data_IF_071746680926
#
_entry.id   IF_071746680926
#
_cell.length_a   1.000
_cell.length_b   1.000
_cell.length_c   1.000
_cell.angle_alpha   90.00
_cell.angle_beta   90.00
_cell.angle_gamma   90.00
#
_symmetry.space_group_name_H-M   'P 1'
#
loop_
_entity.id
_entity.type
_entity.pdbx_description
1 polymer ?
#
# COMPACT_ATOMS: atom_id res chain seq x y z
N UNK A 1 4.06 16.44 5.24
CA UNK A 1 5.56 15.45 4.21
C UNK A 1 6.06 16.31 4.19
N UNK A 2 6.73 17.68 3.32
CA UNK A 2 7.45 18.17 2.80
C UNK A 2 8.45 19.25 3.99
N UNK A 3 7.78 19.62 4.76
CA UNK A 3 9.25 20.19 5.58
C UNK A 3 10.03 19.45 6.36
N UNK A 4 8.95 17.98 6.78
CA UNK A 4 9.85 16.87 7.20
C UNK A 4 11.35 16.51 6.50
N UNK A 5 10.90 16.13 5.17
CA UNK A 5 11.53 15.97 3.90
C UNK A 5 12.58 17.21 3.99
N UNK A 6 12.68 18.22 4.26
CA UNK A 6 13.26 19.55 3.79
C UNK A 6 14.35 19.26 5.30
N UNK A 7 13.66 18.93 6.55
CA UNK A 7 14.34 19.15 7.60
C UNK A 7 15.46 17.52 7.58
N UNK A 8 15.20 17.02 6.79
CA UNK A 8 15.95 15.93 6.42
C UNK A 8 17.64 15.96 5.38
N UNK A 9 17.11 17.36 5.26
CA UNK A 9 18.50 17.39 3.94
C UNK A 9 18.44 17.59 2.63
N UNK A 10 17.34 17.28 2.32
CA UNK A 10 16.83 17.22 0.96
C UNK A 10 15.99 18.35 0.05
N UNK A 11 16.56 18.52 -0.95
CA UNK A 11 15.70 19.74 -1.93
C UNK A 11 14.21 19.23 -1.97
N UNK A 12 13.27 19.99 -1.25
CA UNK A 12 11.91 19.68 -1.96
C UNK A 12 11.41 20.85 -3.31
N UNK A 13 11.19 19.97 -4.06
CA UNK A 13 10.33 20.58 -5.09
C UNK A 13 8.88 20.25 -4.70
N UNK A 14 8.15 21.30 -5.04
CA UNK A 14 6.64 21.14 -4.88
C UNK A 14 5.86 21.10 -6.68
N UNK A 15 5.61 19.97 -7.43
CA UNK A 15 5.40 20.23 -8.72
C UNK A 15 3.92 19.40 -8.99
N UNK A 16 3.21 20.15 -9.70
CA UNK A 16 1.21 19.80 -9.70
C UNK A 16 0.81 19.29 -8.55
N UNK A 17 -0.65 19.21 -8.85
CA UNK A 17 -1.87 18.64 -7.77
C UNK A 17 -1.92 17.77 -7.68
N UNK A 18 -1.41 16.40 -7.90
CA UNK A 18 -1.28 15.20 -8.35
C UNK A 18 -0.05 14.08 -8.02
N UNK A 19 0.16 13.06 -7.57
CA UNK A 19 1.36 11.88 -7.78
C UNK A 19 2.07 12.24 -9.02
N UNK A 20 1.08 11.86 -9.87
CA UNK A 20 1.50 11.69 -11.45
C UNK A 20 2.35 12.83 -12.40
N UNK A 21 1.75 14.16 -11.94
CA UNK A 21 2.28 15.38 -11.97
C UNK A 21 3.96 15.56 -11.35
N UNK A 22 3.79 15.59 -10.18
CA UNK A 22 5.24 14.97 -9.28
C UNK A 22 6.11 14.56 -9.71
N UNK A 23 5.75 13.17 -10.52
CA UNK A 23 6.41 12.37 -11.05
C UNK A 23 7.36 12.58 -12.54
N UNK A 24 6.20 12.84 -13.75
CA UNK A 24 6.42 14.38 -14.41
C UNK A 24 7.52 14.73 -14.34
N UNK A 25 7.47 15.84 -13.55
CA UNK A 25 8.55 16.75 -12.93
C UNK A 25 9.71 16.09 -12.71
N UNK A 26 9.46 15.05 -11.73
CA UNK A 26 10.67 13.97 -10.90
C UNK A 26 11.52 13.79 -12.23
N UNK A 27 11.09 13.14 -12.98
CA UNK A 27 11.52 12.40 -14.72
C UNK A 27 12.18 13.42 -15.22
N UNK A 28 11.82 15.19 -15.67
CA UNK A 28 12.00 15.87 -15.89
C UNK A 28 13.87 16.59 -15.64
N UNK A 29 13.78 16.68 -14.06
CA UNK A 29 14.50 16.45 -13.25
C UNK A 29 16.19 15.40 -13.01
N UNK A 30 15.36 14.84 -13.02
CA UNK A 30 16.72 13.07 -13.09
C UNK A 30 17.33 13.78 -14.32
N UNK A 31 16.40 13.52 -15.79
CA UNK A 31 17.01 13.78 -16.62
C UNK A 31 18.30 14.92 -16.92
N UNK A 32 17.68 16.67 -16.74
CA UNK A 32 18.72 17.76 -16.33
C UNK A 32 19.52 17.45 -15.66
N UNK A 33 19.53 16.96 -14.37
CA UNK A 33 20.54 16.55 -13.47
C UNK A 33 21.50 15.33 -13.67
N UNK A 34 21.41 14.58 -14.23
CA UNK A 34 21.69 13.26 -14.70
C UNK A 34 21.87 12.07 -13.12
N UNK A 35 21.07 12.40 -12.32
CA UNK A 35 20.15 12.13 -11.32
C UNK A 35 19.78 10.67 -11.29
N UNK A 36 19.40 9.93 -10.44
CA UNK A 36 19.29 7.68 -10.41
C UNK A 36 17.50 8.34 -10.19
N UNK A 37 16.71 8.41 -10.23
CA UNK A 37 15.44 8.24 -9.95
C UNK A 37 15.12 6.82 -9.51
N UNK A 38 14.75 7.49 -7.88
CA UNK A 38 14.22 6.26 -6.88
C UNK A 38 12.60 6.16 -6.68
N UNK A 39 12.49 5.10 -7.51
CA UNK A 39 10.62 4.71 -7.74
C UNK A 39 10.18 4.66 -6.34
N UNK A 40 9.19 5.19 -5.61
CA UNK A 40 8.26 5.07 -4.27
C UNK A 40 7.66 3.87 -4.27
N UNK A 41 7.81 2.36 -5.37
CA UNK A 41 7.29 1.44 -5.02
C UNK A 41 7.48 0.27 -5.94
N UNK A 42 7.85 0.87 -7.35
CA UNK A 42 7.76 0.09 -8.35
C UNK A 42 9.13 -0.28 -8.60
N UNK A 43 10.24 -1.03 -8.17
CA UNK A 43 11.68 -0.67 -7.62
C UNK A 43 11.79 -2.16 -7.58
N UNK A 44 12.48 -3.32 -8.05
CA UNK A 44 12.82 -4.43 -7.56
C UNK A 44 13.67 -4.45 -5.80
N UNK A 45 14.23 -3.59 -5.87
CA UNK A 45 15.24 -3.35 -4.39
C UNK A 45 13.43 -2.79 -3.47
N UNK A 46 12.92 -1.48 -3.55
CA UNK A 46 11.97 -1.06 -3.05
C UNK A 46 11.16 -2.34 -2.49
N UNK A 47 10.47 -2.97 -3.61
CA UNK A 47 9.54 -4.34 -3.06
C UNK A 47 10.37 -5.20 -2.02
N UNK A 48 11.44 -5.46 -2.01
CA UNK A 48 12.29 -6.42 -1.40
C UNK A 48 12.54 -5.86 -0.09
N UNK A 49 13.04 -4.62 0.00
CA UNK A 49 12.60 -3.92 0.89
C UNK A 49 11.99 -3.94 1.93
N UNK A 50 10.48 -3.50 1.42
CA UNK A 50 9.16 -3.56 1.76
C UNK A 50 8.61 -5.13 2.65
N UNK A 51 9.58 -6.00 1.38
CA UNK A 51 9.41 -7.46 2.10
C UNK A 51 9.80 -7.92 3.57
N UNK A 52 10.74 -7.07 3.77
CA UNK A 52 11.35 -7.55 5.14
C UNK A 52 9.91 -7.48 6.15
N UNK A 53 9.18 -5.94 6.42
CA UNK A 53 8.40 -6.81 6.94
C UNK A 53 7.38 -7.98 7.17
N UNK A 54 7.46 -8.57 5.78
CA UNK A 54 6.98 -9.87 6.41
C UNK A 54 7.66 -11.38 7.08
N UNK A 55 9.10 -10.75 7.10
CA UNK A 55 10.03 -11.93 8.18
C UNK A 55 9.34 -11.21 9.55
N UNK A 56 9.08 -10.15 9.44
CA UNK A 56 9.04 -9.32 11.26
C UNK A 56 7.57 -10.05 11.37
N UNK A 57 6.70 -10.09 10.97
CA UNK A 57 5.39 -10.67 11.00
C UNK A 57 5.59 -12.22 11.67
N UNK A 58 6.04 -12.70 10.48
CA UNK A 58 6.44 -14.24 10.54
C UNK A 58 6.87 -14.60 12.04
N UNK A 59 8.25 -13.70 12.63
CA UNK A 59 9.06 -13.83 13.56
C UNK A 59 8.29 -13.83 14.77
N UNK A 60 7.61 -12.61 14.99
CA UNK A 60 6.83 -12.09 16.07
C UNK A 60 5.76 -12.94 16.48
N UNK A 61 5.04 -13.47 15.09
CA UNK A 61 3.32 -13.55 15.06
C UNK A 61 3.21 -15.36 14.04
N UNK A 62 4.48 -16.40 14.44
CA UNK A 62 4.07 -17.25 13.53
C UNK A 62 2.74 -18.10 13.37
N UNK A 63 2.04 -17.80 14.48
CA UNK A 63 0.99 -18.35 14.18
C UNK A 63 0.01 -17.73 13.21
N UNK A 64 0.39 -16.24 12.54
CA UNK A 64 -0.68 -15.59 11.60
C UNK A 64 -1.35 -16.27 10.76
N UNK A 65 -2.93 -16.58 10.54
CA UNK A 65 -3.96 -17.34 9.34
C UNK A 65 -4.03 -16.09 8.46
N UNK A 66 -3.74 -14.99 8.67
CA UNK A 66 -3.91 -13.64 7.57
C UNK A 66 -3.54 -12.54 8.30
N UNK A 67 -2.48 -11.81 7.13
CA UNK A 67 -2.13 -10.42 7.35
C UNK A 67 -2.59 -9.64 5.96
N UNK A 68 -2.99 -8.25 6.61
CA UNK A 68 -3.86 -7.75 6.02
C UNK A 68 -3.22 -6.39 5.81
N UNK A 69 -2.88 -6.08 4.09
CA UNK A 69 -1.79 -4.68 3.47
C UNK A 69 -2.11 -3.57 3.04
N UNK A 70 -2.10 -2.18 3.04
CA UNK A 70 -2.54 -1.10 2.81
C UNK A 70 -1.80 -1.03 1.41
N UNK A 71 -2.40 -0.62 0.33
CA UNK A 71 -2.00 -0.65 -0.99
C UNK A 71 -2.02 0.40 -2.05
N UNK A 72 -1.33 1.39 -2.08
CA UNK A 72 -1.31 2.35 -3.14
C UNK A 72 -0.70 2.39 -4.26
N UNK A 73 0.57 2.06 -4.77
CA UNK A 73 1.11 1.60 -6.05
C UNK A 73 2.06 0.14 -6.25
N UNK A 74 1.43 -0.44 -4.61
CA UNK A 74 1.42 -1.98 -4.30
C UNK A 74 2.80 -2.20 -4.13
N UNK A 75 3.88 -1.85 -3.88
CA UNK A 75 5.41 -2.31 -3.53
C UNK A 75 5.25 -2.79 -2.29
N UNK A 76 4.50 -2.46 -1.03
CA UNK A 76 4.46 -2.73 -0.11
C UNK A 76 3.47 -4.14 0.29
N UNK A 77 2.79 -4.33 -0.68
CA UNK A 77 1.95 -5.45 -0.74
C UNK A 77 2.19 -6.60 -1.49
N UNK A 78 3.15 -6.17 -2.36
CA UNK A 78 4.07 -6.70 -3.37
C UNK A 78 5.24 -8.07 -2.56
N UNK A 79 5.76 -6.80 -1.70
CA UNK A 79 6.79 -7.21 -1.13
C UNK A 79 6.47 -8.05 0.00
N UNK A 80 5.61 -7.71 0.97
CA UNK A 80 4.99 -8.87 2.02
C UNK A 80 4.40 -10.26 1.25
N UNK A 81 3.39 -9.91 0.86
CA UNK A 81 2.92 -11.32 0.10
C UNK A 81 4.13 -12.18 -0.96
N UNK A 82 5.00 -11.47 -1.31
CA UNK A 82 5.72 -12.57 -1.94
C UNK A 82 6.73 -13.39 -0.49
N UNK A 83 7.30 -12.41 0.15
CA UNK A 83 8.22 -12.88 1.38
C UNK A 83 7.82 -14.07 2.41
N UNK A 84 6.20 -13.26 2.50
CA UNK A 84 5.12 -14.27 3.13
C UNK A 84 4.65 -15.94 2.53
N UNK A 85 4.51 -15.62 1.15
CA UNK A 85 4.57 -17.42 0.20
C UNK A 85 5.78 -18.00 -0.03
N UNK A 86 6.85 -17.71 0.68
CA UNK A 86 7.88 -18.16 0.03
C UNK A 86 8.14 -19.37 1.49
N UNK A 87 7.78 -18.11 2.67
CA UNK A 87 8.07 -18.62 4.16
C UNK A 87 6.99 -19.70 4.57
N UNK A 88 5.79 -19.48 4.42
CA UNK A 88 4.38 -20.16 4.87
C UNK A 88 3.61 -19.80 3.47
N UNK A 89 3.28 -20.17 2.75
CA UNK A 89 2.05 -20.58 1.60
C UNK A 89 1.01 -20.51 2.44
N UNK A 90 0.61 -20.64 3.47
CA UNK A 90 -0.62 -21.15 4.16
C UNK A 90 -1.13 -19.76 4.57
N UNK A 91 -0.71 -18.82 5.15
CA UNK A 91 -0.67 -17.73 5.43
C UNK A 91 -1.44 -16.55 4.59
N UNK A 92 -2.81 -16.22 4.77
CA UNK A 92 -3.22 -15.37 3.59
C UNK A 92 -2.78 -13.94 3.85
N UNK A 93 -2.92 -13.37 2.49
CA UNK A 93 -2.09 -12.08 2.54
C UNK A 93 -3.43 -11.36 1.83
N UNK A 94 -3.62 -10.23 2.07
CA UNK A 94 -4.90 -9.67 1.35
C UNK A 94 -4.63 -8.29 1.40
N UNK A 95 -4.88 -7.39 0.37
CA UNK A 95 -4.81 -5.91 0.01
C UNK A 95 -5.63 -5.20 0.12
N UNK A 96 -5.69 -3.95 0.71
CA UNK A 96 -6.78 -3.24 1.18
C UNK A 96 -6.06 -1.57 -0.01
N UNK A 97 -7.43 -1.35 -0.61
CA UNK A 97 -7.64 -0.24 -0.91
C UNK A 97 -8.46 0.64 -0.60
N UNK A 98 -8.40 2.46 -0.77
CA UNK A 98 -9.38 2.96 -0.85
C UNK A 98 -9.88 2.65 -2.20
N UNK A 99 -11.27 2.98 -1.55
CA UNK A 99 -12.77 2.66 -3.13
C UNK A 99 -12.54 3.69 -4.06
N UNK A 100 -12.07 4.96 -3.75
CA UNK A 100 -11.48 6.01 -4.68
C UNK A 100 -10.54 5.87 -5.01
N UNK A 101 -9.22 4.70 -5.11
CA UNK A 101 -8.34 4.86 -5.91
C UNK A 101 -7.98 3.41 -5.53
N UNK A 102 -8.60 2.28 -6.38
CA UNK A 102 -9.28 1.03 -6.38
C UNK A 102 -8.15 0.19 -7.72
N UNK A 103 -7.48 1.32 -8.06
CA UNK A 103 -6.91 0.32 -9.64
C UNK A 103 -6.09 -1.14 -9.13
N UNK A 104 -5.18 -1.66 -8.38
CA UNK A 104 -4.77 -2.46 -7.89
C UNK A 104 -5.93 -3.26 -7.50
N UNK A 105 -6.91 -3.37 -7.28
CA UNK A 105 -8.34 -4.03 -6.41
C UNK A 105 -8.85 -4.68 -8.11
N UNK A 106 -8.83 -3.55 -8.86
CA UNK A 106 -8.92 -4.37 -10.19
C UNK A 106 -8.14 -4.81 -11.19
N UNK A 107 -7.42 -4.33 -11.14
CA UNK A 107 -5.89 -5.11 -11.93
C UNK A 107 -6.01 -6.50 -11.11
N UNK A 108 -6.25 -6.80 -10.05
CA UNK A 108 -5.97 -8.44 -9.31
C UNK A 108 -7.32 -8.52 -10.22
N UNK A 109 -8.57 -8.56 -9.96
CA UNK A 109 -9.69 -9.23 -9.90
C UNK A 109 -9.99 -9.12 -11.23
N UNK A 110 -9.24 -8.80 -12.59
CA UNK A 110 -9.85 -8.72 -14.02
C UNK A 110 -8.20 -9.39 -14.14
N UNK A 111 -7.53 -9.56 -13.89
CA UNK A 111 -6.47 -10.40 -14.09
C UNK A 111 -5.73 -9.62 -15.00
N UNK A 112 -5.55 -8.46 -15.26
CA UNK A 112 -5.10 -7.49 -16.38
C UNK A 112 -4.50 -6.50 -15.77
N UNK A 113 -3.62 -5.34 -16.26
CA UNK A 113 -3.36 -4.07 -15.67
C UNK A 113 -4.10 -2.92 -15.98
N UNK A 114 -4.37 -2.72 -14.80
CA UNK A 114 -5.51 -1.34 -14.98
C UNK A 114 -5.12 -0.25 -14.20
N UNK A 115 -5.14 0.85 -14.68
CA UNK A 115 -5.11 2.14 -14.49
C UNK A 115 -6.30 3.19 -14.38
N UNK A 116 -6.38 3.93 -13.06
CA UNK A 116 -8.04 4.89 -13.42
C UNK A 116 -7.48 6.15 -13.99
N UNK A 117 -8.06 7.05 -14.03
CA UNK A 117 -8.05 8.30 -14.96
C UNK A 117 -8.28 9.59 -13.72
N UNK A 118 -8.62 8.81 -12.71
CA UNK A 118 -8.25 10.25 -11.41
C UNK A 118 -8.56 9.05 -9.96
N UNK A 119 -8.21 9.78 -8.77
CA UNK A 119 -8.07 9.17 -7.62
C UNK A 119 -8.81 10.34 -6.62
N UNK A 120 -9.85 9.83 -5.91
CA UNK A 120 -10.47 10.83 -4.81
C UNK A 120 -10.69 9.92 -3.35
N UNK A 121 -9.74 10.43 -2.51
CA UNK A 121 -9.92 9.70 -1.19
C UNK A 121 -9.03 10.31 -0.17
N UNK A 122 -9.17 10.40 1.43
CA UNK A 122 -8.92 11.02 2.29
C UNK A 122 -7.03 10.66 2.96
N UNK A 123 -7.20 9.17 2.20
CA UNK A 123 -5.80 8.11 2.26
C UNK A 123 -4.78 8.44 1.33
N UNK A 124 -4.16 9.56 1.24
CA UNK A 124 -3.33 10.11 0.48
C UNK A 124 -1.74 8.82 0.13
N UNK A 125 -1.58 8.60 0.89
CA UNK A 125 -0.76 7.17 1.08
C UNK A 125 -0.49 6.13 0.40
N UNK A 126 -2.15 5.96 -0.17
CA UNK A 126 -2.57 5.38 -1.29
C UNK A 126 -3.26 5.39 -2.21
N UNK A 127 -3.44 7.05 -2.77
CA UNK A 127 -3.90 7.53 -3.28
C UNK A 127 -3.19 7.63 -5.06
N UNK A 128 -3.15 6.89 -5.36
CA UNK A 128 -2.07 5.77 -6.96
C UNK A 128 -3.32 5.76 -7.78
N UNK A 129 -3.34 6.66 -8.96
CA UNK A 129 -4.20 6.25 -10.40
C UNK A 129 -3.61 4.84 -10.96
N UNK A 130 -2.03 4.93 -11.17
CA UNK A 130 -1.44 3.54 -11.84
C UNK A 130 -0.21 3.08 -11.04
N UNK A 131 -0.96 1.82 -10.92
CA UNK A 131 -0.10 1.06 -9.96
C UNK A 131 1.10 0.56 -10.47
N UNK A 132 2.03 -0.33 -10.06
CA UNK A 132 3.05 -0.58 -10.74
C UNK A 132 3.39 -1.81 -11.58
N UNK A 133 3.89 -1.80 -12.73
CA UNK A 133 3.86 -2.68 -14.02
C UNK A 133 4.62 -3.79 -13.14
N UNK A 134 5.40 -3.58 -12.28
CA UNK A 134 6.35 -4.73 -11.51
C UNK A 134 5.57 -5.33 -10.31
N UNK A 135 4.60 -4.63 -9.98
CA UNK A 135 3.78 -4.93 -8.67
C UNK A 135 2.49 -5.78 -8.76
N UNK A 136 2.11 -5.29 -10.31
CA UNK A 136 0.78 -6.16 -10.17
C UNK A 136 1.12 -7.25 -10.47
N UNK A 137 2.31 -8.29 -11.57
CA UNK A 137 2.19 -9.21 -11.74
C UNK A 137 2.40 -10.01 -10.23
N UNK A 138 3.44 -9.49 -9.35
CA UNK A 138 3.71 -9.95 -7.97
C UNK A 138 2.50 -10.18 -7.21
N UNK A 139 1.29 -9.21 -7.63
CA UNK A 139 0.39 -9.36 -6.38
C UNK A 139 -0.43 -10.42 -7.11
N UNK A 140 -0.68 -10.46 -8.28
CA UNK A 140 -1.57 -11.36 -8.65
C UNK A 140 -0.76 -12.99 -8.28
N UNK A 141 0.47 -13.04 -8.29
CA UNK A 141 1.20 -14.25 -7.98
C UNK A 141 0.79 -14.52 -6.59
N UNK A 142 1.35 -13.81 -5.59
CA UNK A 142 1.64 -13.78 -4.36
C UNK A 142 0.01 -13.95 -3.44
N UNK A 143 -0.41 -12.46 -3.46
CA UNK A 143 -1.69 -12.08 -2.75
C UNK A 143 -3.18 -12.65 -3.23
N UNK A 144 -3.86 -13.15 -1.64
CA UNK A 144 -4.82 -14.33 -1.93
C UNK A 144 -6.12 -13.24 -2.26
N UNK A 145 -6.05 -12.00 -2.10
CA UNK A 145 -7.17 -11.37 -2.33
C UNK A 145 -6.83 -9.59 -2.09
N UNK A 146 -7.77 -9.34 -2.80
CA UNK A 146 -8.06 -7.58 -2.91
C UNK A 146 -9.04 -6.44 -2.64
N UNK A 147 -9.04 -6.08 -1.65
CA UNK A 147 -10.38 -5.28 -0.92
C UNK A 147 -10.64 -3.89 -1.02
N UNK A 148 -12.08 -3.79 -1.14
CA UNK A 148 -11.77 -1.86 -1.17
C UNK A 148 -12.44 -1.63 0.01
N UNK A 149 -12.44 -0.50 0.32
CA UNK A 149 -12.81 0.16 1.63
C UNK A 149 -12.84 1.82 1.57
N UNK A 150 -14.38 2.02 1.85
CA UNK A 150 -14.52 3.82 1.48
C UNK A 150 -13.91 4.78 2.91
N UNK A 151 -13.76 5.93 2.00
CA UNK A 151 -13.16 7.32 3.06
C UNK A 151 -13.64 7.16 4.68
N UNK A 152 -15.63 7.06 4.62
CA UNK A 152 -16.09 7.24 5.66
C UNK A 152 -15.90 5.88 6.87
N UNK A 153 -15.37 4.66 6.23
CA UNK A 153 -14.66 3.20 6.89
C UNK A 153 -13.49 3.76 7.21
N UNK A 154 -12.79 3.78 6.55
CA UNK A 154 -11.60 4.66 7.01
C UNK A 154 -11.38 5.65 8.34
N UNK A 155 -11.85 6.58 7.95
CA UNK A 155 -12.71 8.01 9.04
C UNK A 155 -12.88 7.16 10.44
N UNK A 156 -13.69 6.14 10.34
CA UNK A 156 -14.23 5.33 11.54
C UNK A 156 -13.16 4.39 12.09
N UNK A 157 -12.15 3.72 11.17
CA UNK A 157 -11.07 3.38 11.76
C UNK A 157 -10.05 3.70 12.96
N UNK A 158 -9.20 4.92 11.86
CA UNK A 158 -8.96 5.68 12.53
C UNK A 158 -9.29 6.54 13.89
N UNK A 159 -10.59 6.81 14.00
CA UNK A 159 -11.30 7.22 15.17
C UNK A 159 -11.05 5.72 16.59
N UNK A 160 -11.62 4.17 15.77
CA UNK A 160 -11.12 3.61 16.45
C UNK A 160 -10.05 3.41 17.26
N UNK A 161 -8.69 3.13 16.09
CA UNK A 161 -7.46 2.99 17.15
C UNK A 161 -7.26 3.96 17.75
N UNK A 162 -7.49 5.58 17.45
CA UNK A 162 -7.25 6.58 18.21
C UNK A 162 -8.18 6.35 20.09
N UNK A 163 -9.49 6.03 20.01
CA UNK A 163 -10.23 5.37 20.77
C UNK A 163 -9.65 4.27 21.97
N UNK A 164 -9.45 3.19 21.42
CA UNK A 164 -9.01 1.93 21.65
C UNK A 164 -7.67 1.43 21.60
N UNK A 165 -7.09 1.99 20.97
CA UNK A 165 -5.26 1.38 20.85
C UNK A 165 -4.44 2.65 21.34
N UNK A 166 -5.15 3.89 21.19
CA UNK A 166 -4.47 5.12 21.91
C UNK A 166 -3.49 5.36 21.03
N UNK A 167 -3.76 4.90 19.57
CA UNK A 167 -2.52 5.30 18.29
C UNK A 167 -3.12 6.29 17.39
N UNK A 168 -2.33 7.45 16.97
CA UNK A 168 -2.91 8.48 16.17
C UNK A 168 -2.05 7.80 14.82
N UNK A 169 -3.03 7.09 13.87
CA UNK A 169 -2.67 6.42 12.48
C UNK A 169 -3.25 7.20 11.60
N UNK A 170 -2.30 7.42 10.36
CA UNK A 170 -3.28 8.11 9.00
C UNK A 170 -3.78 7.48 8.20
N UNK A 171 -4.74 8.26 7.76
CA UNK A 171 -5.79 6.98 6.89
C UNK A 171 -5.27 5.72 6.08
N UNK A 172 -4.52 6.12 5.92
CA UNK A 172 -4.06 4.98 4.78
C UNK A 172 -3.33 3.70 5.50
N UNK A 173 -3.11 4.16 6.59
CA UNK A 173 -2.33 2.94 8.12
C UNK A 173 -3.83 2.48 8.57
N UNK A 174 -4.73 2.97 8.05
CA UNK A 174 -5.70 2.44 8.97
C UNK A 174 -6.57 1.64 8.24
N UNK A 175 -6.79 2.11 7.04
CA UNK A 175 -7.52 0.74 5.85
C UNK A 175 -7.24 -0.29 6.14
N UNK A 176 -6.31 -1.25 6.55
CA UNK A 176 -6.54 -2.60 6.69
C UNK A 176 -7.51 -2.63 7.64
N UNK A 177 -7.68 -1.74 8.82
CA UNK A 177 -8.59 -1.92 10.30
C UNK A 177 -9.68 -2.36 9.40
N UNK A 178 -10.19 -0.16 8.46
CA UNK A 178 -11.31 -0.45 7.98
C UNK A 178 -11.57 -1.81 7.50
N UNK A 179 -11.25 -2.41 6.47
CA UNK A 179 -11.35 -3.87 6.05
C UNK A 179 -11.87 -5.23 6.69
N UNK A 180 -11.30 -4.85 8.52
CA UNK A 180 -11.20 -5.78 9.43
C UNK A 180 -12.96 -5.51 9.88
N UNK A 181 -13.05 -3.91 10.12
CA UNK A 181 -14.19 -3.45 10.90
C UNK A 181 -15.43 -3.58 10.19
N UNK A 182 -14.87 -3.61 8.93
CA UNK A 182 -16.23 -3.57 7.75
C UNK A 182 -16.95 -5.20 7.49
N UNK A 183 -15.56 -6.10 7.91
CA UNK A 183 -15.79 -7.55 7.55
C UNK A 183 -15.97 -8.07 6.11
N UNK A 184 -15.04 -7.07 5.16
CA UNK A 184 -14.71 -7.31 4.00
C UNK A 184 -13.71 -8.66 4.08
N UNK A 185 -12.92 -8.75 5.08
CA UNK A 185 -11.94 -9.70 5.22
C UNK A 185 -12.54 -10.88 6.53
N UNK A 186 -12.82 -12.07 6.35
CA UNK A 186 -13.26 -12.89 6.80
C UNK A 186 -12.14 -13.63 8.10
N UNK A 187 -12.21 -12.75 9.16
CA UNK A 187 -10.92 -12.82 10.36
C UNK A 187 -11.33 -13.83 11.44
N UNK A 188 -12.67 -14.28 11.31
CA UNK A 188 -13.57 -14.91 12.44
C UNK A 188 -12.76 -16.67 12.78
N UNK A 189 -12.35 -16.71 13.94
CA UNK A 189 -11.58 -17.69 14.48
C UNK A 189 -10.39 -18.01 13.98
N UNK A 190 -9.61 -16.64 13.17
CA UNK A 190 -8.08 -16.89 12.90
C UNK A 190 -7.34 -15.45 13.86
N UNK A 191 -6.28 -16.06 13.54
CA UNK A 191 -5.48 -15.17 14.04
C UNK A 191 -4.62 -14.65 13.19
N UNK A 192 -4.86 -12.68 12.80
CA UNK A 192 -4.86 -11.65 12.09
C UNK A 192 -4.01 -11.05 12.57
N UNK A 193 -3.04 -10.17 11.31
CA UNK A 193 -2.30 -9.26 11.85
C UNK A 193 -2.65 -8.11 10.71
#
# INVERSE_FOLDING_TARGET
KAKATEGYGATVVLAGDCYDDAYAKACEICEQEHATFLHPYNDPEVIAGQGTLGLEILGDLPTADIVIVPAGGGGLLAGVAACIKQINPRVQVIGVQAEGADAIAQSFHSHSYVQTDSVATIADGIAVKAPGDITVPLIQKYADDVVTVNDLEISEAVLLLMERCKQIVEPSGAAPVAAVLKGKVDVKGKTSC
#
